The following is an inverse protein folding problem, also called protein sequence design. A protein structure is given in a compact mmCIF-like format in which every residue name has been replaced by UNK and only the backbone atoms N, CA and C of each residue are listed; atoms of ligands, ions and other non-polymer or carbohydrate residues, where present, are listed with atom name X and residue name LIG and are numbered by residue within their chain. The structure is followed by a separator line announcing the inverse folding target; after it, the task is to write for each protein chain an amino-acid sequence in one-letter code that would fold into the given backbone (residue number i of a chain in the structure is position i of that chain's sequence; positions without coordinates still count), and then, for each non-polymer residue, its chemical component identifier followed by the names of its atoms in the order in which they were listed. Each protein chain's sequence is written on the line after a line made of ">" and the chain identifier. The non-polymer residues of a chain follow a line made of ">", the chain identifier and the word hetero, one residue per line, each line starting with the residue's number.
data_IF_290523257715
#
_entry.id   IF_290523257715
#
_cell.length_a   1.000
_cell.length_b   1.000
_cell.length_c   1.000
_cell.angle_alpha   90.00
_cell.angle_beta   90.00
_cell.angle_gamma   90.00
#
_symmetry.space_group_name_H-M   'P 1'
#
loop_
_entity.id
_entity.type
_entity.pdbx_description
1 polymer ?
#
# COMPACT_ATOMS: atom_id res chain seq x y z
N UNK A 1 -65.87 56.21 -11.87
CA UNK A 1 -65.32 56.27 -10.53
C UNK A 1 -66.08 55.24 -9.40
N UNK A 2 -65.51 54.61 -9.26
CA UNK A 2 -66.29 52.71 -8.13
C UNK A 2 -65.09 53.11 -6.96
N UNK A 3 -65.21 53.75 -5.49
CA UNK A 3 -64.76 53.66 -4.89
C UNK A 3 -64.97 51.97 -4.48
N UNK A 4 -63.29 51.43 -4.51
CA UNK A 4 -63.13 50.21 -3.85
C UNK A 4 -63.22 50.41 -2.27
N UNK A 5 -64.18 49.63 -2.16
CA UNK A 5 -65.04 49.66 -0.38
C UNK A 5 -63.70 48.59 -0.02
N UNK A 6 -62.86 49.62 1.16
CA UNK A 6 -61.96 48.58 1.81
C UNK A 6 -62.75 47.82 3.10
N UNK A 7 -63.42 46.75 2.86
CA UNK A 7 -64.25 46.16 3.65
C UNK A 7 -63.90 45.11 4.38
N UNK A 8 -64.39 44.96 5.67
CA UNK A 8 -63.28 43.94 7.00
C UNK A 8 -62.64 42.58 5.81
N UNK A 9 -63.59 41.92 5.44
CA UNK A 9 -63.39 41.00 4.41
C UNK A 9 -61.86 41.05 3.52
N UNK A 10 -61.75 42.79 3.12
CA UNK A 10 -60.45 42.47 2.13
C UNK A 10 -59.62 42.98 2.99
N UNK A 11 -59.92 43.79 3.93
CA UNK A 11 -58.84 43.89 5.30
C UNK A 11 -57.64 42.77 5.94
N UNK A 12 -59.09 41.93 6.06
CA UNK A 12 -58.78 40.50 6.74
C UNK A 12 -57.97 39.62 5.60
N UNK A 13 -58.23 39.47 4.22
CA UNK A 13 -57.31 38.97 3.11
C UNK A 13 -56.16 39.48 2.66
N UNK A 14 -56.07 40.78 2.96
CA UNK A 14 -54.54 41.66 3.05
C UNK A 14 -53.86 41.25 3.98
N UNK A 15 -54.42 40.63 5.13
CA UNK A 15 -53.40 40.49 6.30
C UNK A 15 -52.51 39.22 6.38
N UNK A 16 -54.30 38.43 5.61
CA UNK A 16 -53.93 37.08 5.39
C UNK A 16 -52.59 36.51 4.53
N UNK A 17 -52.76 37.67 3.40
CA UNK A 17 -51.70 37.36 2.04
C UNK A 17 -50.53 38.69 2.22
N UNK A 18 -49.78 39.21 3.39
CA UNK A 18 -49.10 39.48 3.68
C UNK A 18 -48.13 38.21 3.92
N UNK A 19 -47.01 38.74 3.14
CA UNK A 19 -45.80 37.45 3.32
C UNK A 19 -45.41 37.25 4.52
N UNK A 20 -45.40 36.25 5.23
CA UNK A 20 -44.90 36.13 6.36
C UNK A 20 -43.10 36.16 6.55
N UNK A 21 -42.72 36.77 6.79
CA UNK A 21 -41.20 37.22 6.51
C UNK A 21 -40.39 35.44 7.06
N UNK A 22 -41.59 35.10 7.65
CA UNK A 22 -40.46 33.25 7.77
C UNK A 22 -39.56 32.98 6.76
N UNK A 23 -39.55 33.40 5.44
CA UNK A 23 -38.41 32.74 4.65
C UNK A 23 -36.81 32.73 4.94
N UNK A 24 -36.57 34.11 5.84
CA UNK A 24 -35.50 34.57 6.24
C UNK A 24 -34.57 33.70 7.18
N UNK A 25 -36.11 33.52 8.18
CA UNK A 25 -36.01 32.51 9.26
C UNK A 25 -35.22 31.44 9.26
N UNK A 26 -35.23 30.53 7.80
CA UNK A 26 -35.58 29.37 7.27
C UNK A 26 -34.08 29.46 6.94
N UNK A 27 -33.96 30.36 6.02
CA UNK A 27 -33.00 30.57 4.73
C UNK A 27 -31.36 31.21 6.04
N UNK A 28 -31.35 31.64 6.92
CA UNK A 28 -30.54 32.00 7.36
C UNK A 28 -29.92 30.41 8.73
N UNK A 29 -31.41 30.09 9.36
CA UNK A 29 -30.57 28.52 9.89
C UNK A 29 -30.08 27.58 8.87
N UNK A 30 -30.51 27.47 7.49
CA UNK A 30 -29.82 26.42 6.71
C UNK A 30 -28.03 27.09 6.39
N UNK A 31 -28.21 28.55 6.02
CA UNK A 31 -27.04 29.13 6.04
C UNK A 31 -25.42 28.90 7.32
N UNK A 32 -26.44 28.71 8.56
CA UNK A 32 -25.87 28.40 9.68
C UNK A 32 -25.61 26.86 9.73
N UNK A 33 -26.35 26.54 9.35
CA UNK A 33 -26.11 24.60 9.35
C UNK A 33 -24.87 24.53 8.65
N UNK A 34 -24.84 24.76 7.04
CA UNK A 34 -24.13 24.55 6.47
C UNK A 34 -22.37 24.95 6.72
N UNK A 35 -22.41 26.04 7.25
CA UNK A 35 -21.34 26.83 7.79
C UNK A 35 -20.64 26.08 8.87
N UNK A 36 -21.46 25.83 9.83
CA UNK A 36 -21.42 24.54 11.10
C UNK A 36 -20.90 23.06 10.18
N UNK A 37 -21.36 22.87 9.25
CA UNK A 37 -20.90 21.48 8.50
C UNK A 37 -19.30 21.85 7.99
N UNK A 38 -19.58 22.95 7.07
CA UNK A 38 -17.93 23.48 6.52
C UNK A 38 -16.78 23.58 7.45
N UNK A 39 -17.48 23.86 8.87
CA UNK A 39 -16.05 23.88 10.07
C UNK A 39 -15.63 22.69 10.22
N UNK A 40 -16.85 21.76 10.80
CA UNK A 40 -16.88 20.45 11.24
C UNK A 40 -16.14 19.84 10.21
N UNK A 41 -15.79 20.11 9.06
CA UNK A 41 -15.29 19.48 7.98
C UNK A 41 -13.61 20.08 8.05
N UNK A 42 -13.68 21.14 7.76
CA UNK A 42 -12.02 21.42 8.01
C UNK A 42 -11.23 21.47 9.28
N UNK A 43 -11.97 21.31 10.43
CA UNK A 43 -11.54 20.41 11.72
C UNK A 43 -11.24 19.21 11.36
N UNK A 44 -12.13 18.14 10.85
CA UNK A 44 -11.79 17.28 10.05
C UNK A 44 -10.73 16.51 9.60
N UNK A 45 -10.46 17.63 8.47
CA UNK A 45 -8.89 17.64 7.56
C UNK A 45 -8.03 17.76 7.72
N UNK A 46 -7.88 19.02 8.67
CA UNK A 46 -6.75 19.37 9.37
C UNK A 46 -5.84 18.38 10.44
N UNK A 47 -7.09 17.72 11.15
CA UNK A 47 -6.71 16.05 12.33
C UNK A 47 -6.45 15.05 11.24
N UNK A 48 -7.16 14.80 9.96
CA UNK A 48 -6.71 13.62 9.04
C UNK A 48 -5.36 13.78 9.21
N UNK A 49 -4.95 15.05 8.52
CA UNK A 49 -3.44 15.37 7.87
C UNK A 49 -2.50 15.40 9.07
N UNK A 50 -2.88 15.63 10.18
CA UNK A 50 -1.75 15.76 11.00
C UNK A 50 -1.58 14.54 11.80
N UNK A 51 -2.53 13.36 12.06
CA UNK A 51 -2.87 12.32 12.45
C UNK A 51 -2.00 11.25 10.97
N UNK A 52 -2.08 11.28 9.87
CA UNK A 52 -1.53 11.02 8.86
C UNK A 52 0.22 10.91 8.46
N UNK A 53 0.44 12.41 9.46
CA UNK A 53 2.00 12.63 9.06
C UNK A 53 2.51 11.53 10.33
N UNK A 54 1.65 11.96 11.52
CA UNK A 54 2.33 11.03 12.94
C UNK A 54 2.38 9.65 12.86
N UNK A 55 1.22 9.12 11.85
CA UNK A 55 1.63 7.95 11.52
C UNK A 55 2.58 7.23 11.02
N UNK A 56 2.45 8.14 9.84
CA UNK A 56 3.95 7.58 8.72
C UNK A 56 5.46 8.15 9.68
N UNK A 57 5.59 8.86 10.95
CA UNK A 57 6.50 9.24 11.22
C UNK A 57 6.72 7.93 11.98
N UNK A 58 6.01 7.28 12.60
CA UNK A 58 5.36 6.33 14.02
C UNK A 58 5.54 4.41 13.37
N UNK A 59 5.02 4.78 11.86
CA UNK A 59 5.04 3.57 11.30
C UNK A 59 6.94 3.12 10.73
N UNK A 60 7.40 4.40 10.07
CA UNK A 60 8.83 4.25 9.27
C UNK A 60 9.56 4.47 10.61
N UNK A 61 9.50 4.65 11.81
CA UNK A 61 10.77 4.78 12.16
C UNK A 61 11.92 3.85 12.77
N UNK A 62 11.47 2.43 12.48
CA UNK A 62 12.45 0.89 12.55
C UNK A 62 12.38 0.29 11.30
N UNK A 63 11.57 1.63 10.30
CA UNK A 63 11.84 1.08 9.06
C UNK A 63 13.14 0.88 8.03
N UNK A 64 13.85 -0.18 8.15
CA UNK A 64 14.82 -0.21 7.24
C UNK A 64 14.91 -0.12 5.47
N UNK A 65 15.21 0.24 5.28
CA UNK A 65 15.38 0.64 3.48
C UNK A 65 16.37 -0.86 3.21
N UNK A 66 15.15 -1.27 2.44
CA UNK A 66 15.75 -2.55 1.25
C UNK A 66 15.36 -2.26 0.09
N UNK A 67 16.56 -2.69 -0.54
CA UNK A 67 16.41 -2.46 -2.28
C UNK A 67 17.34 -3.84 -3.00
N UNK A 68 16.68 -4.02 -3.98
CA UNK A 68 16.47 -5.37 -4.77
C UNK A 68 17.27 -4.73 -6.08
N UNK A 69 17.85 -5.69 -6.90
CA UNK A 69 18.56 -5.45 -8.19
C UNK A 69 17.85 -6.25 -9.43
N UNK A 70 17.97 -6.03 -10.49
CA UNK A 70 17.49 -6.82 -11.70
C UNK A 70 18.29 -8.10 -11.53
N UNK A 71 17.78 -9.09 -11.57
CA UNK A 71 18.71 -10.43 -11.68
C UNK A 71 18.74 -11.06 -9.96
N UNK A 72 18.83 -10.48 -9.11
CA UNK A 72 18.29 -11.05 -7.39
C UNK A 72 17.65 -11.90 -7.11
N UNK A 73 17.77 -13.15 -7.28
CA UNK A 73 17.15 -14.22 -6.41
C UNK A 73 16.44 -13.66 -5.12
N UNK A 74 15.22 -14.31 -5.04
CA UNK A 74 14.57 -13.84 -4.07
C UNK A 74 13.40 -14.72 -3.53
N UNK A 75 13.00 -15.23 -2.54
CA UNK A 75 11.65 -16.00 -2.20
C UNK A 75 10.66 -14.67 -2.18
N UNK A 76 9.41 -15.29 -2.62
CA UNK A 76 8.10 -14.68 -2.71
C UNK A 76 7.31 -15.53 -1.77
N UNK A 77 6.33 -14.13 -0.65
CA UNK A 77 5.32 -14.51 0.05
C UNK A 77 4.18 -14.93 -0.64
N UNK A 78 3.57 -16.57 -0.44
CA UNK A 78 2.60 -16.68 -1.09
C UNK A 78 1.16 -16.37 -0.32
N UNK A 79 0.24 -15.64 -1.21
CA UNK A 79 -0.90 -15.53 -0.21
C UNK A 79 -1.99 -15.97 -0.50
N UNK A 80 -1.93 -16.70 -1.40
CA UNK A 80 -3.27 -17.27 -2.15
C UNK A 80 -3.44 -18.55 -1.62
N UNK A 81 -3.91 -18.89 -0.38
CA UNK A 81 -4.65 -20.41 0.30
C UNK A 81 -5.82 -20.28 1.39
N UNK A 82 -5.98 -21.64 1.55
CA UNK A 82 -7.61 -21.40 1.56
C UNK A 82 -7.51 -21.29 2.92
N UNK A 83 -6.30 -21.15 3.87
CA UNK A 83 -6.22 -20.81 5.48
C UNK A 83 -5.02 -19.76 5.57
N UNK A 84 -5.38 -19.11 6.86
CA UNK A 84 -5.09 -17.49 7.14
C UNK A 84 -3.38 -18.06 7.60
N UNK A 85 -3.56 -19.71 8.01
CA UNK A 85 -1.96 -20.20 8.72
C UNK A 85 -1.44 -20.85 7.97
N UNK A 86 -1.56 -21.34 6.70
CA UNK A 86 -1.03 -21.83 5.34
C UNK A 86 -0.01 -20.98 5.00
N UNK A 87 0.55 -19.70 5.12
CA UNK A 87 1.58 -18.99 4.44
C UNK A 87 3.20 -19.25 4.32
N UNK A 88 3.24 -19.60 2.90
CA UNK A 88 4.91 -20.12 3.10
C UNK A 88 5.26 -18.95 1.89
N UNK A 89 6.61 -18.95 1.80
CA UNK A 89 8.25 -18.66 1.15
C UNK A 89 8.16 -19.52 0.06
N UNK A 90 7.51 -19.23 -1.15
CA UNK A 90 7.63 -20.40 -2.54
C UNK A 90 8.92 -19.86 -3.27
N UNK A 91 9.52 -20.66 -3.35
CA UNK A 91 11.18 -20.86 -4.25
C UNK A 91 11.50 -19.82 -4.63
N UNK A 92 13.41 -19.27 -5.09
CA UNK A 92 13.88 -18.34 -5.52
C UNK A 92 13.32 -17.38 -7.27
N UNK A 93 12.31 -16.51 -6.65
CA UNK A 93 12.18 -15.57 -7.97
C UNK A 93 13.25 -15.08 -8.43
N UNK A 94 13.01 -14.60 -9.77
CA UNK A 94 13.85 -13.46 -10.27
C UNK A 94 13.89 -12.41 -10.17
N UNK A 95 14.03 -10.78 -9.74
CA UNK A 95 13.49 -10.28 -10.33
C UNK A 95 13.92 -9.42 -11.61
N UNK A 96 12.90 -8.92 -12.36
CA UNK A 96 13.22 -8.68 -13.87
C UNK A 96 13.46 -6.82 -13.60
N UNK A 97 12.00 -6.64 -13.13
CA UNK A 97 12.43 -4.91 -12.78
C UNK A 97 11.65 -4.35 -11.48
N UNK A 98 12.35 -2.96 -11.67
CA UNK A 98 11.94 -2.21 -10.40
C UNK A 98 10.24 -1.56 -11.26
N UNK A 99 9.68 -1.29 -10.78
CA UNK A 99 7.94 -0.72 -10.99
C UNK A 99 8.24 0.33 -10.37
N UNK A 100 8.48 0.90 -8.59
CA UNK A 100 8.15 1.68 -7.85
C UNK A 100 9.03 1.29 -6.65
N UNK A 101 9.51 2.00 -6.23
CA UNK A 101 10.68 1.90 -4.61
C UNK A 101 9.85 1.11 -4.12
N UNK A 102 8.93 0.68 -4.20
CA UNK A 102 8.47 -0.36 -2.87
C UNK A 102 7.76 -1.87 -3.90
N UNK A 103 7.50 -1.41 -5.44
CA UNK A 103 6.95 -2.65 -6.31
C UNK A 103 8.08 -3.28 -7.25
N UNK A 104 8.58 -4.52 -6.75
CA UNK A 104 8.80 -5.19 -8.16
C UNK A 104 7.90 -6.21 -9.04
N UNK A 105 8.51 -6.30 -10.07
CA UNK A 105 8.44 -7.28 -11.40
C UNK A 105 9.53 -8.68 -11.12
N UNK A 106 8.61 -9.84 -10.61
CA UNK A 106 8.98 -10.82 -10.30
C UNK A 106 8.76 -12.33 -11.11
N UNK A 107 9.38 -12.85 -11.95
CA UNK A 107 9.41 -14.16 -11.86
C UNK A 107 9.98 -15.46 -11.55
N UNK A 108 8.68 -16.13 -11.29
CA UNK A 108 8.84 -17.63 -10.57
C UNK A 108 9.06 -18.75 -12.02
N UNK A 109 9.62 -19.32 -11.39
CA UNK A 109 9.65 -20.43 -12.99
C UNK A 109 8.21 -21.36 -12.93
N UNK A 110 7.75 -21.59 -14.08
CA UNK A 110 6.65 -22.47 -13.92
C UNK A 110 4.96 -21.36 -13.45
N UNK A 111 5.78 -19.88 -13.69
CA UNK A 111 4.30 -19.13 -12.95
C UNK A 111 4.03 -17.61 -13.88
N UNK A 112 3.17 -16.87 -14.06
CA UNK A 112 4.16 -15.38 -14.89
C UNK A 112 4.50 -14.95 -13.56
N UNK A 113 4.82 -13.81 -14.61
CA UNK A 113 5.61 -12.64 -13.90
C UNK A 113 4.37 -11.88 -13.16
N UNK A 114 4.93 -11.96 -12.09
CA UNK A 114 3.40 -10.81 -10.87
C UNK A 114 4.42 -10.08 -10.46
N UNK A 115 3.81 -8.71 -10.11
CA UNK A 115 3.82 -7.51 -9.42
C UNK A 115 4.24 -8.27 -7.65
N UNK A 116 5.10 -7.71 -7.19
CA UNK A 116 5.34 -8.14 -6.00
C UNK A 116 5.83 -6.93 -5.03
N UNK A 117 4.60 -6.25 -3.89
CA UNK A 117 5.44 -5.88 -2.88
C UNK A 117 7.04 -5.56 -2.37
N UNK A 118 7.96 -4.90 -2.07
CA UNK A 118 8.68 -5.78 -1.13
C UNK A 118 9.04 -6.24 0.01
N UNK A 119 7.63 -6.15 0.75
CA UNK A 119 7.48 -6.44 2.01
C UNK A 119 6.86 -8.33 1.98
N UNK A 120 6.87 -8.55 0.85
CA UNK A 120 6.49 -9.82 0.24
C UNK A 120 7.49 -10.72 -0.35
N UNK A 121 8.50 -9.94 -0.10
CA UNK A 121 9.83 -10.55 -0.80
C UNK A 121 11.35 -10.83 0.62
N UNK A 122 12.36 -11.58 0.22
CA UNK A 122 13.35 -11.83 1.49
C UNK A 122 14.40 -11.74 0.15
N UNK A 123 15.57 -11.36 0.80
CA UNK A 123 17.26 -11.70 -0.04
C UNK A 123 17.27 -13.36 0.03
N UNK A 124 17.20 -13.89 -0.72
CA UNK A 124 17.62 -15.05 -0.89
C UNK A 124 19.43 -15.11 -0.69
N UNK A 125 20.37 -15.97 0.20
CA UNK A 125 21.55 -16.28 0.36
C UNK A 125 21.73 -17.97 0.08
N UNK A 126 22.44 -18.30 -0.69
CA UNK A 126 22.63 -19.67 -1.28
C UNK A 126 23.51 -19.82 0.26
N UNK A 127 23.22 -21.38 0.58
CA UNK A 127 23.77 -22.16 0.73
C UNK A 127 25.29 -21.86 0.17
N UNK A 128 26.47 -22.38 1.36
CA UNK A 128 27.53 -23.22 0.61
C UNK A 128 27.29 -24.42 0.26
N UNK A 129 27.67 -25.03 -0.60
CA UNK A 129 27.73 -25.89 -1.35
C UNK A 129 28.91 -26.33 -0.47
N UNK A 130 28.76 -27.83 0.14
CA UNK A 130 29.56 -28.77 0.91
C UNK A 130 30.03 -29.83 -0.05
N UNK A 131 30.93 -29.51 -0.74
CA UNK A 131 31.48 -30.86 -1.75
C UNK A 131 32.29 -31.56 -1.32
N UNK A 132 31.56 -32.83 -0.57
CA UNK A 132 32.73 -34.03 -0.27
C UNK A 132 33.41 -34.28 -1.77
N UNK A 133 34.52 -33.94 -1.19
CA UNK A 133 35.57 -34.42 -2.42
C UNK A 133 36.53 -35.74 -1.90
N UNK A 134 35.72 -36.99 -2.27
CA UNK A 134 36.60 -38.19 -2.54
C UNK A 134 38.26 -38.26 -3.13
N UNK A 135 39.20 -37.89 -2.11
CA UNK A 135 40.47 -38.23 -2.53
C UNK A 135 40.78 -39.76 -2.89
N UNK A 136 40.81 -40.03 -3.83
CA UNK A 136 41.57 -41.52 -4.09
C UNK A 136 42.91 -41.40 -3.71
N UNK A 137 43.63 -42.13 -3.15
CA UNK A 137 45.13 -41.81 -2.46
C UNK A 137 46.26 -42.81 -3.85
N UNK A 138 45.14 -43.43 -5.19
CA UNK A 138 45.69 -43.99 -6.08
C UNK A 138 47.19 -43.47 -6.62
N UNK A 139 47.56 -41.50 -6.82
CA UNK A 139 48.13 -40.89 -7.73
C UNK A 139 49.17 -40.77 -7.12
N UNK A 140 49.62 -41.17 -5.69
CA UNK A 140 50.79 -41.10 -5.23
C UNK A 140 52.11 -42.25 -5.35
N UNK A 141 51.41 -43.24 -5.88
CA UNK A 141 52.16 -44.32 -6.40
C UNK A 141 52.94 -44.50 -7.85
N UNK A 142 52.26 -43.58 -8.43
CA UNK A 142 52.44 -43.65 -10.21
C UNK A 142 53.53 -42.80 -10.27
N UNK A 143 53.95 -41.58 -9.62
CA UNK A 143 54.94 -40.70 -9.70
C UNK A 143 55.79 -41.56 -8.82
N UNK A 144 56.22 -42.36 -8.63
CA UNK A 144 57.23 -42.74 -7.41
C UNK A 144 57.60 -44.59 -8.07
N UNK A 145 57.31 -44.65 -9.12
CA UNK A 145 58.05 -45.69 -9.96
C UNK A 145 58.87 -45.21 -11.34
N UNK A 146 58.71 -43.92 -11.64
CA UNK A 146 59.40 -43.21 -12.75
C UNK A 146 60.94 -42.35 -12.53
N UNK A 147 61.60 -42.50 -10.77
CA UNK A 147 62.47 -41.60 -10.79
C UNK A 147 63.54 -43.12 -10.05
N UNK A 148 63.39 -44.32 -10.64
CA UNK A 148 64.56 -45.37 -10.89
C UNK A 148 65.15 -45.87 -11.91
N UNK A 149 65.05 -45.09 -13.11
CA UNK A 149 65.82 -45.35 -14.17
C UNK A 149 66.70 -44.15 -14.40
N UNK A 150 68.12 -44.49 -13.84
CA UNK A 150 69.54 -44.17 -14.69
C UNK A 150 70.66 -44.56 -13.93
N UNK A 151 71.68 -44.11 -15.02
CA UNK A 151 72.36 -45.52 -15.97
C UNK A 151 72.54 -46.73 -15.93
#
# INVERSE_FOLDING_TARGET
>A
MGKNLRTPETLVMEHWMEPEEESDLVTEYMFKLINRLKRCQEVAINKMEEMQVKRKTWYDKNAVKREFKDGDLVPVLATSRANKLAVQWIGPGTILSNISETNYLVEIPGRRETSQIINMLKPYYKRPEHINAIINDETQNSLADQELEIP
#
